data_IF_181539698910
#
_entry.id   IF_181539698910
#
_cell.length_a   1.000
_cell.length_b   1.000
_cell.length_c   1.000
_cell.angle_alpha   90.00
_cell.angle_beta   90.00
_cell.angle_gamma   90.00
#
_symmetry.space_group_name_H-M   'P 1'
#
loop_
_entity.id
_entity.type
_entity.pdbx_description
1 polymer ?
#
# COMPACT_ATOMS: atom_id res chain seq x y z
N UNK A 1 -1.90 21.98 1.74
CA UNK A 1 -1.52 21.69 0.65
C UNK A 1 -1.54 20.17 1.03
N UNK A 2 -1.87 19.40 -0.38
CA UNK A 2 -1.92 17.80 -0.67
C UNK A 2 -0.64 17.30 -0.75
N UNK A 3 -0.60 15.81 -0.86
CA UNK A 3 0.32 15.52 -0.36
C UNK A 3 1.17 15.06 -2.25
N UNK A 4 0.35 15.13 -2.90
CA UNK A 4 0.64 15.07 -4.64
C UNK A 4 1.20 16.34 -5.10
N UNK A 5 1.05 17.84 -4.34
CA UNK A 5 1.16 19.14 -4.41
C UNK A 5 2.83 19.17 -4.26
N UNK A 6 2.85 18.84 -3.15
CA UNK A 6 3.76 19.04 -1.88
C UNK A 6 5.21 18.26 -3.13
N UNK A 7 4.67 17.46 -3.42
CA UNK A 7 5.50 16.14 -4.04
C UNK A 7 6.08 17.18 -5.58
N UNK A 8 5.18 17.87 -5.84
CA UNK A 8 5.21 18.19 -7.50
C UNK A 8 6.40 19.46 -7.02
N UNK A 9 6.01 20.06 -6.24
CA UNK A 9 6.95 21.32 -5.76
C UNK A 9 8.41 20.88 -5.42
N UNK A 10 8.68 19.94 -4.63
CA UNK A 10 10.06 19.24 -4.19
C UNK A 10 10.52 18.84 -5.56
N UNK A 11 9.64 17.93 -6.36
CA UNK A 11 10.18 17.36 -7.73
C UNK A 11 10.88 18.55 -8.48
N UNK A 12 10.44 19.69 -8.84
CA UNK A 12 10.60 21.26 -9.66
C UNK A 12 12.08 21.46 -8.61
N UNK A 13 12.56 21.50 -7.49
CA UNK A 13 13.67 21.85 -6.57
C UNK A 13 14.53 20.76 -7.00
N UNK A 14 14.41 20.15 -7.21
CA UNK A 14 15.31 18.33 -7.42
C UNK A 14 15.56 18.95 -8.22
N UNK A 15 14.88 18.91 -9.83
CA UNK A 15 15.53 19.16 -10.78
C UNK A 15 15.79 20.12 -11.13
N UNK A 16 15.82 21.69 -10.79
CA UNK A 16 16.70 22.81 -11.15
C UNK A 16 18.02 22.78 -10.18
N UNK A 17 17.95 21.56 -8.91
CA UNK A 17 19.54 21.66 -8.15
C UNK A 17 20.49 20.75 -9.12
N UNK A 18 19.50 19.61 -9.83
CA UNK A 18 20.68 18.95 -10.86
C UNK A 18 20.71 19.77 -12.20
N UNK A 19 20.25 20.63 -12.84
CA UNK A 19 20.13 21.13 -13.82
C UNK A 19 21.29 22.71 -13.54
N UNK A 20 20.84 23.19 -12.79
CA UNK A 20 21.96 24.73 -12.81
C UNK A 20 23.48 24.24 -11.74
N UNK A 21 22.87 23.46 -10.59
CA UNK A 21 23.96 23.21 -9.30
C UNK A 21 24.74 22.30 -9.30
N UNK A 22 24.67 21.36 -10.42
CA UNK A 22 25.56 19.48 -10.42
C UNK A 22 26.52 19.73 -9.57
N UNK A 23 27.55 20.41 -9.38
CA UNK A 23 28.56 20.06 -8.92
C UNK A 23 29.29 21.11 -7.31
N UNK A 24 27.97 21.74 -6.44
CA UNK A 24 28.06 22.61 -5.78
C UNK A 24 27.46 21.11 -4.34
N UNK A 25 28.94 20.72 -3.56
CA UNK A 25 28.99 20.04 -2.47
C UNK A 25 27.64 20.23 -1.36
N UNK A 26 27.91 21.61 -0.80
CA UNK A 26 26.56 22.11 0.07
C UNK A 26 25.54 21.93 -0.50
N UNK A 27 24.71 21.45 -1.62
CA UNK A 27 23.32 21.67 -2.11
C UNK A 27 23.37 19.77 -2.07
N UNK A 28 24.56 18.84 -2.30
CA UNK A 28 24.04 17.74 -2.39
C UNK A 28 23.46 17.22 -0.86
N UNK A 29 23.61 17.50 -0.07
CA UNK A 29 23.11 16.93 1.28
C UNK A 29 21.85 17.65 0.93
N UNK A 30 21.12 18.44 0.70
CA UNK A 30 20.03 19.22 0.51
C UNK A 30 19.04 18.84 -0.43
N UNK A 31 19.67 18.13 -1.79
CA UNK A 31 18.95 17.46 -2.30
C UNK A 31 18.47 16.04 -1.68
N UNK A 32 19.42 15.37 -1.14
CA UNK A 32 19.13 14.45 -0.42
C UNK A 32 18.28 14.46 0.20
N UNK A 33 17.92 15.47 0.77
CA UNK A 33 17.25 15.94 2.23
C UNK A 33 16.00 15.53 1.20
N UNK A 34 15.29 16.62 0.31
CA UNK A 34 14.41 16.84 -0.52
C UNK A 34 13.80 15.50 -1.04
N UNK A 35 14.67 14.31 -1.62
CA UNK A 35 14.62 13.27 -2.04
C UNK A 35 14.01 12.14 -0.98
N UNK A 36 14.22 12.29 0.03
CA UNK A 36 14.10 11.51 1.59
C UNK A 36 12.51 12.40 1.55
N UNK A 37 12.37 13.57 1.76
CA UNK A 37 10.70 13.88 2.11
C UNK A 37 9.96 13.69 0.98
N UNK A 38 10.44 13.53 -0.70
CA UNK A 38 9.61 12.58 -1.21
C UNK A 38 9.07 11.64 -1.37
N UNK A 39 10.37 10.70 -1.11
CA UNK A 39 9.80 9.31 -0.72
C UNK A 39 8.72 9.35 0.59
N UNK A 40 9.02 10.14 1.40
CA UNK A 40 8.08 9.88 2.75
C UNK A 40 6.47 10.33 2.37
N UNK A 41 6.36 11.13 1.47
CA UNK A 41 5.35 11.64 1.08
C UNK A 41 4.45 10.64 -0.27
N UNK A 42 5.01 10.19 -0.95
CA UNK A 42 4.65 9.06 -1.68
C UNK A 42 4.16 7.82 -0.74
N UNK A 43 4.87 7.53 0.34
CA UNK A 43 4.58 6.45 1.35
C UNK A 43 2.93 7.08 1.57
N UNK A 44 2.67 8.43 1.86
CA UNK A 44 1.69 8.57 2.52
C UNK A 44 0.19 9.02 1.90
N UNK A 45 -0.13 8.69 0.46
CA UNK A 45 -0.55 8.45 -0.53
C UNK A 45 -1.02 7.22 -0.37
N UNK A 46 -2.42 6.89 -0.36
CA UNK A 46 -2.67 5.50 0.07
C UNK A 46 -2.37 4.80 -1.38
N UNK A 47 -2.52 3.49 -1.21
CA UNK A 47 -2.41 2.18 -2.09
C UNK A 47 -3.30 1.32 -1.99
N UNK A 48 -4.06 0.99 -3.24
CA UNK A 48 -5.16 0.17 -3.31
C UNK A 48 -4.60 -1.37 -2.73
N UNK A 49 -4.87 -2.41 -1.90
CA UNK A 49 -4.24 -3.57 -1.74
C UNK A 49 -4.51 -4.43 -2.58
N UNK A 50 -3.41 -5.15 -3.21
CA UNK A 50 -3.78 -6.77 -3.93
C UNK A 50 -4.42 -7.65 -3.49
N UNK A 51 -5.50 -8.64 -3.92
CA UNK A 51 -5.94 -9.42 -3.53
C UNK A 51 -5.63 -10.66 -4.47
N UNK A 52 -5.28 -12.07 -3.59
CA UNK A 52 -4.68 -12.73 -4.64
C UNK A 52 -5.23 -14.59 -4.03
N UNK A 53 -5.43 -15.10 -4.68
CA UNK A 53 -5.80 -16.83 -4.07
C UNK A 53 -3.98 -17.27 -4.20
N UNK A 54 -3.81 -17.77 -3.02
CA UNK A 54 -2.39 -18.01 -2.52
C UNK A 54 -2.08 -19.90 -2.57
N UNK A 55 -2.92 -20.38 -2.94
CA UNK A 55 -3.21 -21.78 -2.68
C UNK A 55 -4.38 -22.16 -2.12
N UNK A 56 -3.75 -23.88 -1.72
CA UNK A 56 -5.07 -24.82 -1.43
C UNK A 56 -4.11 -25.49 -0.08
N UNK A 57 -5.00 -25.51 1.11
CA UNK A 57 -4.71 -26.10 2.35
C UNK A 57 -5.43 -27.24 2.42
N UNK A 58 -4.52 -28.33 2.23
CA UNK A 58 -5.50 -29.69 2.15
C UNK A 58 -5.73 -30.53 3.51
N UNK A 59 -5.16 -29.88 4.72
CA UNK A 59 -5.38 -30.62 5.87
C UNK A 59 -6.66 -29.69 6.14
N UNK A 60 -7.26 -28.84 6.19
CA UNK A 60 -8.22 -28.06 6.38
C UNK A 60 -9.80 -28.27 4.89
N UNK A 61 -8.69 -28.47 3.69
CA UNK A 61 -9.85 -28.92 2.86
C UNK A 61 -10.35 -27.43 2.46
N UNK A 62 -9.41 -26.18 2.14
CA UNK A 62 -9.89 -24.68 1.82
C UNK A 62 -8.91 -24.06 1.23
N UNK A 63 -9.30 -23.13 0.38
CA UNK A 63 -8.64 -22.63 -0.11
C UNK A 63 -8.26 -21.37 0.92
N UNK A 64 -6.75 -20.86 0.44
CA UNK A 64 -5.62 -19.73 0.49
C UNK A 64 -5.78 -18.26 -0.13
N UNK A 65 -6.04 -17.42 0.75
CA UNK A 65 -5.82 -15.87 0.10
C UNK A 65 -5.32 -15.07 1.03
N UNK A 66 -4.56 -14.12 0.39
CA UNK A 66 -4.07 -13.12 0.77
C UNK A 66 -4.10 -11.24 0.06
N UNK A 67 -4.25 -10.55 1.09
CA UNK A 67 -3.96 -9.34 0.78
C UNK A 67 -2.55 -8.71 0.82
N UNK A 68 -2.01 -8.51 0.18
CA UNK A 68 -0.78 -7.78 -0.31
C UNK A 68 -0.39 -6.60 -0.58
N UNK A 69 0.86 -6.28 0.12
CA UNK A 69 1.22 -4.99 -0.29
C UNK A 69 1.53 -4.47 -1.68
N UNK A 70 1.06 -3.62 -2.29
CA UNK A 70 1.88 -3.27 -3.34
C UNK A 70 3.04 -3.06 -4.15
N UNK A 71 3.60 -2.05 -3.05
CA UNK A 71 4.80 -1.97 -3.48
C UNK A 71 6.09 -2.93 -2.46
N UNK A 72 5.85 -3.67 -2.11
CA UNK A 72 6.65 -4.88 -1.12
C UNK A 72 6.26 -6.26 -1.67
N UNK A 73 5.47 -6.70 -1.72
CA UNK A 73 4.62 -7.75 -1.99
C UNK A 73 4.59 -8.71 -0.51
N UNK A 74 4.26 -7.79 0.69
CA UNK A 74 3.89 -8.69 1.85
C UNK A 74 2.58 -8.77 1.86
N UNK A 75 2.78 -10.01 2.65
CA UNK A 75 1.01 -10.50 3.08
C UNK A 75 0.69 -10.03 4.14
N UNK A 76 -0.08 -9.36 4.14
CA UNK A 76 -0.45 -8.29 5.09
C UNK A 76 -1.52 -8.58 6.16
N UNK A 77 -2.53 -9.72 4.99
CA UNK A 77 -3.54 -10.37 5.82
C UNK A 77 -3.71 -11.75 5.15
N UNK A 78 -3.53 -13.36 6.02
CA UNK A 78 -3.98 -14.43 5.00
C UNK A 78 -5.12 -14.61 5.41
N UNK A 79 -6.43 -15.02 4.77
CA UNK A 79 -7.58 -15.72 4.97
C UNK A 79 -8.12 -16.66 4.72
N UNK A 80 -8.80 -17.41 4.35
CA UNK A 80 -9.31 -18.75 3.58
C UNK A 80 -10.69 -18.56 3.59
N UNK A 81 -11.59 -19.34 2.80
CA UNK A 81 -13.06 -20.44 2.58
C UNK A 81 -13.90 -19.73 4.07
N UNK A 82 -13.24 -20.51 5.15
CA UNK A 82 -13.66 -20.56 6.62
C UNK A 82 -13.71 -18.98 6.62
N UNK A 83 -13.21 -17.97 6.65
CA UNK A 83 -13.60 -16.90 6.96
C UNK A 83 -14.41 -15.80 5.93
N UNK A 84 -14.77 -16.79 5.14
CA UNK A 84 -15.84 -15.78 3.72
C UNK A 84 -17.12 -16.00 4.71
N UNK A 85 -17.98 -15.35 4.16
CA UNK A 85 -19.70 -15.46 4.47
C UNK A 85 -20.22 -16.59 3.56
N UNK A 86 -20.55 -17.19 4.32
CA UNK A 86 -22.10 -18.26 3.69
C UNK A 86 -22.78 -17.73 2.13
N UNK A 87 -22.89 -16.10 2.40
CA UNK A 87 -23.69 -15.52 1.63
C UNK A 87 -22.77 -14.69 0.32
N UNK A 88 -21.85 -14.93 0.66
CA UNK A 88 -20.71 -14.27 -0.80
C UNK A 88 -20.58 -15.46 -1.68
N UNK A 89 -21.49 -15.31 -2.71
CA UNK A 89 -21.64 -15.66 -4.65
C UNK A 89 -20.21 -15.41 -5.63
N UNK A 90 -19.28 -14.18 -4.94
CA UNK A 90 -18.28 -14.20 -5.81
C UNK A 90 -16.95 -15.33 -5.89
N UNK A 91 -15.97 -15.68 -6.46
CA UNK A 91 -14.88 -16.23 -6.30
C UNK A 91 -13.81 -15.08 -6.64
N UNK A 92 -13.75 -13.84 -6.54
CA UNK A 92 -12.95 -12.73 -6.59
C UNK A 92 -12.14 -12.55 -5.24
N UNK A 93 -10.98 -12.93 -5.07
CA UNK A 93 -10.23 -13.09 -3.47
C UNK A 93 -10.81 -11.17 -2.65
N UNK A 94 -11.06 -9.84 -3.47
CA UNK A 94 -11.11 -8.87 -2.84
C UNK A 94 -12.89 -8.70 -2.60
N UNK A 95 -14.01 -9.17 -3.10
CA UNK A 95 -15.17 -9.50 -2.85
C UNK A 95 -14.97 -10.41 -1.99
N UNK A 96 -14.76 -11.46 -1.92
CA UNK A 96 -14.82 -12.65 -0.90
C UNK A 96 -13.96 -12.21 0.39
N UNK A 97 -12.77 -11.10 0.54
CA UNK A 97 -12.34 -10.61 1.40
C UNK A 97 -13.66 -9.29 2.10
N UNK A 98 -13.95 -8.40 1.21
CA UNK A 98 -15.07 -7.71 1.44
C UNK A 98 -16.31 -7.79 2.34
N UNK A 99 -16.57 -9.46 1.31
CA UNK A 99 -18.22 -10.22 1.89
C UNK A 99 -18.14 -10.41 4.09
N UNK A 100 -17.02 -10.47 4.28
CA UNK A 100 -17.02 -10.89 5.98
C UNK A 100 -15.77 -10.03 6.63
N UNK A 101 -14.73 -9.82 6.34
CA UNK A 101 -13.82 -9.48 7.30
C UNK A 101 -13.36 -7.69 7.54
N UNK A 102 -14.80 -7.11 6.67
CA UNK A 102 -15.03 -6.15 6.46
C UNK A 102 -16.05 -5.56 7.87
N UNK A 103 -16.56 -6.58 8.13
CA UNK A 103 -17.69 -6.51 9.29
C UNK A 103 -16.70 -6.84 10.96
N UNK A 104 -15.65 -7.13 10.98
CA UNK A 104 -14.97 -7.51 12.03
C UNK A 104 -14.00 -5.39 12.57
N UNK A 105 -14.49 -4.71 11.73
CA UNK A 105 -13.90 -3.15 12.29
C UNK A 105 -12.42 -2.88 11.73
N UNK A 106 -12.63 -2.38 10.80
CA UNK A 106 -11.46 -1.53 9.91
C UNK A 106 -10.26 -0.39 10.98
N UNK A 107 -11.36 -0.79 12.29
CA UNK A 107 -10.84 -0.05 13.52
C UNK A 107 -9.45 -0.15 13.95
N UNK A 108 -8.92 -1.21 13.73
CA UNK A 108 -7.84 -1.55 14.01
C UNK A 108 -6.79 -2.04 12.98
N UNK A 109 -7.08 -2.63 11.82
CA UNK A 109 -5.92 -3.07 10.62
C UNK A 109 -5.64 -1.79 10.72
N UNK A 110 -3.85 -2.43 10.41
CA UNK A 110 -2.77 -1.37 9.77
C UNK A 110 -3.12 -0.60 8.62
N UNK A 111 -3.22 0.59 8.91
CA UNK A 111 -3.34 1.58 7.69
C UNK A 111 -1.88 1.29 7.23
N UNK A 112 -0.66 1.09 7.14
CA UNK A 112 0.62 1.33 7.14
C UNK A 112 0.90 -0.18 6.49
N UNK A 113 1.82 -0.65 5.69
CA UNK A 113 2.52 -2.15 5.91
C UNK A 113 3.53 -2.18 7.00
N UNK A 114 4.13 -2.59 7.55
CA UNK A 114 4.62 -2.67 8.43
C UNK A 114 5.98 -2.81 8.26
N UNK A 115 6.19 -3.23 6.82
CA UNK A 115 7.94 -3.81 6.35
C UNK A 115 7.93 -2.25 5.37
N UNK A 116 6.97 -1.71 4.58
CA UNK A 116 7.80 -0.76 3.98
C UNK A 116 7.50 0.54 4.46
N UNK A 117 6.50 0.64 5.18
CA UNK A 117 5.39 2.29 5.69
C UNK A 117 4.23 2.69 4.81
N UNK A 118 4.32 1.66 3.98
CA UNK A 118 3.24 2.45 2.53
C UNK A 118 1.87 2.67 3.40
N UNK A 119 1.36 3.53 3.23
CA UNK A 119 -0.30 3.66 3.15
C UNK A 119 -1.13 3.21 2.40
N UNK A 120 -2.04 2.03 3.08
CA UNK A 120 -2.81 1.08 2.74
C UNK A 120 -3.90 1.04 2.42
N UNK A 121 -5.06 1.53 1.18
CA UNK A 121 -5.97 1.19 0.97
C UNK A 121 -6.73 0.73 0.78
N UNK A 122 -7.74 0.04 2.12
CA UNK A 122 -8.58 -0.59 1.93
C UNK A 122 -10.08 -0.39 1.18
N UNK A 123 -10.23 0.55 0.27
CA UNK A 123 -11.84 0.36 0.09
C UNK A 123 -11.23 0.84 -1.50
N UNK A 124 -12.89 0.68 -2.16
CA UNK A 124 -12.82 1.34 -3.64
C UNK A 124 -12.83 2.82 -3.13
N UNK A 125 -12.69 3.70 -3.52
CA UNK A 125 -12.93 5.17 -3.88
C UNK A 125 -14.31 5.57 -4.38
N UNK A 126 -15.27 5.92 -3.74
CA UNK A 126 -16.83 6.28 -3.86
C UNK A 126 -16.73 7.45 -4.93
#
# INVERSE_FOLDING_TARGET
MKSEETIEILQKRIDLIKQDWPYMPDLVEYQKALELAVKALKKQIPKKVLYEDVGFDCHRDVNLYACICPPCGLHIIDFSDDDVDSKCNSDNPEDMFHSSMVYHAYIGMNNYCNRCGQKLGWREEE
#
